data_IF_930574118065
#
_entry.id   IF_930574118065
#
_cell.length_a   1.000
_cell.length_b   1.000
_cell.length_c   1.000
_cell.angle_alpha   90.00
_cell.angle_beta   90.00
_cell.angle_gamma   90.00
#
_symmetry.space_group_name_H-M   'P 1'
#
loop_
_entity.id
_entity.type
_entity.pdbx_description
1 polymer ?
#
# COMPACT_ATOMS: atom_id res chain seq x y z
N UNK A 1 -0.33 -5.49 -21.58
CA UNK A 1 -1.23 -4.70 -21.00
C UNK A 1 -2.32 -3.92 -21.45
N UNK A 2 -3.15 -4.87 -21.20
CA UNK A 2 -4.42 -4.25 -22.27
C UNK A 2 -5.08 -2.79 -21.98
N UNK A 3 -4.77 -2.46 -20.53
CA UNK A 3 -5.24 -0.39 -20.45
C UNK A 3 -3.96 1.01 -21.05
N UNK A 4 -3.19 -0.11 -21.29
CA UNK A 4 -1.88 0.87 -21.86
C UNK A 4 -1.65 0.84 -23.77
N UNK A 5 -1.91 2.07 -24.63
CA UNK A 5 -1.36 1.63 -25.67
C UNK A 5 0.15 1.27 -25.96
N UNK A 6 0.87 0.63 -26.33
CA UNK A 6 2.28 0.30 -26.07
C UNK A 6 3.11 0.82 -26.96
N UNK A 7 2.92 1.85 -28.24
CA UNK A 7 3.05 2.46 -29.17
C UNK A 7 3.64 4.09 -28.42
N UNK A 8 2.64 4.36 -27.31
CA UNK A 8 2.66 5.90 -27.38
C UNK A 8 2.51 6.36 -25.92
N UNK A 9 2.38 5.35 -24.80
CA UNK A 9 2.25 4.79 -23.77
C UNK A 9 1.38 5.76 -22.93
N UNK A 10 -0.14 5.85 -23.35
CA UNK A 10 -1.01 6.24 -23.37
C UNK A 10 -2.29 5.18 -22.88
N UNK A 11 -3.23 5.98 -22.07
CA UNK A 11 -4.26 4.79 -21.66
C UNK A 11 -5.01 4.87 -22.84
N UNK A 12 -6.02 3.72 -22.71
CA UNK A 12 -6.94 3.38 -23.90
C UNK A 12 -8.03 4.29 -23.45
N UNK A 13 -9.22 4.69 -24.29
CA UNK A 13 -10.24 5.17 -24.05
C UNK A 13 -10.57 4.10 -23.00
N UNK A 14 -11.58 4.95 -21.69
CA UNK A 14 -12.34 4.35 -20.87
C UNK A 14 -11.62 3.80 -20.06
N UNK A 15 -10.88 3.76 -19.80
CA UNK A 15 -9.59 3.05 -18.80
C UNK A 15 -9.25 4.25 -17.95
N UNK A 16 -9.15 4.07 -16.33
CA UNK A 16 -8.49 4.95 -15.44
C UNK A 16 -7.22 4.78 -15.37
N UNK A 17 -6.32 3.35 -15.52
CA UNK A 17 -5.37 3.12 -15.00
C UNK A 17 -4.79 2.12 -15.75
N UNK A 18 -2.81 2.27 -15.86
CA UNK A 18 -2.80 0.21 -16.67
C UNK A 18 -1.70 -0.16 -15.49
N UNK A 19 -1.46 0.77 -14.55
CA UNK A 19 -0.32 0.15 -13.55
C UNK A 19 -0.66 0.59 -12.20
N UNK A 20 -0.25 0.23 -11.36
CA UNK A 20 -0.12 0.42 -9.87
C UNK A 20 -0.55 -0.67 -9.01
N UNK A 21 -0.32 -0.96 -7.76
CA UNK A 21 -1.18 -1.74 -6.91
C UNK A 21 -2.61 -1.79 -6.31
N UNK A 22 -2.99 -0.61 -6.77
CA UNK A 22 -4.24 -0.12 -6.82
C UNK A 22 -5.09 -0.01 -8.14
N UNK A 23 -4.79 -0.29 -9.28
CA UNK A 23 -4.89 -0.20 -10.65
C UNK A 23 -5.87 -2.16 -10.55
N UNK A 24 -7.22 -2.44 -10.79
CA UNK A 24 -7.91 -3.41 -11.33
C UNK A 24 -8.35 -3.44 -12.27
N UNK A 25 -8.12 -4.46 -13.17
CA UNK A 25 -9.02 -4.39 -14.58
C UNK A 25 -8.87 -2.63 -15.20
N UNK A 26 -7.83 -2.13 -15.14
CA UNK A 26 -7.82 -1.21 -15.95
C UNK A 26 -8.82 0.36 -14.98
N UNK A 27 -9.25 0.18 -13.85
CA UNK A 27 -9.43 0.58 -13.14
C UNK A 27 -9.65 0.78 -11.50
N UNK A 28 -9.72 1.90 -10.71
CA UNK A 28 -8.67 1.79 -9.74
C UNK A 28 -9.61 1.16 -8.67
N UNK A 29 -9.06 0.94 -8.37
CA UNK A 29 -9.56 -0.47 -6.75
C UNK A 29 -10.44 0.55 -5.95
N UNK A 30 -11.66 -0.24 -5.01
CA UNK A 30 -12.11 0.58 -4.03
C UNK A 30 -11.57 0.64 -3.64
N UNK A 31 -11.95 1.97 -2.79
CA UNK A 31 -11.55 2.59 -1.32
C UNK A 31 -11.77 1.42 -0.23
N UNK A 32 -10.45 1.80 0.49
CA UNK A 32 -10.36 0.39 1.62
C UNK A 32 -9.54 -0.90 1.01
N UNK A 33 -9.67 -0.74 0.01
CA UNK A 33 -9.18 -2.26 -1.02
C UNK A 33 -7.30 -2.47 -0.49
N UNK A 34 -6.85 -3.49 0.12
CA UNK A 34 -5.39 -3.55 0.76
C UNK A 34 -4.78 -3.83 -0.55
N UNK A 35 -3.77 -2.54 -0.50
CA UNK A 35 -2.84 -2.45 -1.51
C UNK A 35 -1.43 -3.17 -0.94
N UNK A 36 -0.86 -2.92 0.41
CA UNK A 36 0.45 -3.51 1.50
C UNK A 36 -0.50 -4.27 2.46
N UNK A 37 0.21 -5.33 2.63
CA UNK A 37 -0.08 -5.67 4.02
C UNK A 37 0.81 -5.61 4.91
N UNK A 38 0.12 -5.54 6.03
CA UNK A 38 1.01 -6.07 7.58
C UNK A 38 2.59 -6.86 7.11
N UNK A 39 3.34 -6.34 7.45
CA UNK A 39 4.78 -7.94 7.70
C UNK A 39 5.03 -7.61 9.31
N UNK A 40 4.83 -6.47 10.22
CA UNK A 40 5.12 -6.90 11.46
C UNK A 40 4.33 -6.40 12.63
N UNK A 41 4.14 -6.27 13.93
CA UNK A 41 3.56 -5.50 14.35
C UNK A 41 4.07 -3.97 14.07
N UNK A 42 4.54 -3.47 13.94
CA UNK A 42 4.90 -1.87 13.99
C UNK A 42 4.45 -1.74 12.81
N UNK A 43 4.02 -2.28 11.49
CA UNK A 43 3.73 -1.84 10.13
C UNK A 43 2.29 -1.60 10.11
N UNK A 44 1.81 -0.93 9.51
CA UNK A 44 0.41 -0.71 9.11
C UNK A 44 -0.46 -1.02 7.81
N UNK A 45 -1.47 -1.68 7.31
CA UNK A 45 -2.22 -2.26 6.39
C UNK A 45 -2.01 -0.47 5.06
N UNK A 46 -1.56 -0.85 3.90
CA UNK A 46 -1.92 0.47 3.22
C UNK A 46 -3.20 -0.18 2.35
N UNK A 47 -4.30 1.29 2.21
CA UNK A 47 -5.13 1.27 1.31
C UNK A 47 -4.96 1.91 0.17
N UNK A 48 -6.25 1.13 -0.60
CA UNK A 48 -6.82 1.82 -1.61
C UNK A 48 -7.26 2.91 -1.51
N UNK A 49 -7.23 4.08 -1.65
CA UNK A 49 -7.85 5.44 -1.75
C UNK A 49 -9.15 5.50 -2.38
N UNK A 50 -9.36 4.28 -3.82
CA UNK A 50 -10.39 4.50 -4.62
C UNK A 50 -10.26 5.35 -5.76
N UNK A 51 -9.15 6.12 -5.57
CA UNK A 51 -9.50 7.74 -6.95
C UNK A 51 -7.76 7.50 -7.54
N UNK A 52 -6.81 6.43 -7.30
CA UNK A 52 -5.25 6.67 -7.57
C UNK A 52 -4.76 5.26 -7.69
N UNK A 53 -4.05 4.76 -8.63
CA UNK A 53 -3.46 3.43 -8.69
C UNK A 53 -2.36 3.20 -8.12
N UNK A 54 -2.01 4.06 -7.50
CA UNK A 54 -0.49 3.83 -6.14
C UNK A 54 -1.44 3.78 -5.14
N UNK A 55 -0.50 2.77 -4.63
CA UNK A 55 -0.37 2.43 -3.16
C UNK A 55 0.30 3.35 -2.16
N UNK A 56 -0.93 3.91 -1.44
CA UNK A 56 0.12 5.01 -0.61
C UNK A 56 1.13 4.81 0.00
N UNK A 57 1.78 5.84 0.43
CA UNK A 57 3.29 5.57 1.02
C UNK A 57 3.52 4.64 2.19
N UNK A 58 4.36 3.85 2.47
CA UNK A 58 3.92 2.97 3.47
C UNK A 58 4.48 3.82 5.18
N UNK A 59 3.48 3.56 5.70
CA UNK A 59 3.19 3.94 7.13
C UNK A 59 3.59 2.71 7.90
N UNK A 60 4.06 2.64 9.13
CA UNK A 60 4.35 2.12 10.52
C UNK A 60 3.71 2.69 11.99
N UNK A 61 3.16 2.00 12.71
CA UNK A 61 2.60 2.01 13.85
C UNK A 61 3.46 3.28 14.55
N UNK A 62 2.22 3.78 15.41
CA UNK A 62 3.24 5.39 16.18
C UNK A 62 4.35 4.88 17.19
N UNK A 63 5.64 5.60 16.92
CA UNK A 63 6.62 4.99 17.91
C UNK A 63 5.95 5.27 19.48
N UNK A 64 6.64 4.07 20.45
CA UNK A 64 5.54 4.09 21.68
C UNK A 64 4.43 2.72 21.51
N UNK A 65 4.37 2.02 21.03
CA UNK A 65 3.25 0.92 20.22
C UNK A 65 4.03 -0.12 20.92
N UNK A 66 3.12 -0.69 21.65
CA UNK A 66 3.64 -1.90 22.53
C UNK A 66 3.43 -3.21 21.03
N UNK A 67 5.20 -4.04 21.11
CA UNK A 67 4.99 -4.80 19.82
C UNK A 67 6.24 -6.13 20.48
N UNK A 68 5.85 -7.13 20.52
CA UNK A 68 6.64 -8.21 19.99
C UNK A 68 6.39 -8.80 21.39
N UNK A 69 4.56 -9.18 21.92
CA UNK A 69 4.22 -9.22 23.17
C UNK A 69 4.23 -8.35 24.23
N UNK A 70 4.89 -7.21 24.16
CA UNK A 70 5.05 -6.22 25.26
C UNK A 70 6.42 -6.56 25.50
N UNK A 71 7.17 -6.90 24.38
CA UNK A 71 8.84 -7.23 24.43
C UNK A 71 9.71 -5.79 24.40
N UNK A 72 8.85 -5.00 23.61
CA UNK A 72 9.59 -3.86 23.09
C UNK A 72 8.53 -2.65 22.55
N UNK A 73 8.98 -1.56 22.13
CA UNK A 73 7.75 -0.23 21.70
C UNK A 73 8.59 -0.04 20.44
N UNK A 74 7.65 -0.61 19.28
CA UNK A 74 7.97 0.38 17.74
C UNK A 74 8.70 1.32 17.88
N UNK A 75 9.22 1.65 16.93
CA UNK A 75 10.93 2.93 16.75
C UNK A 75 10.29 2.95 15.15
N UNK A 76 10.46 3.70 14.15
CA UNK A 76 10.69 4.06 12.61
C UNK A 76 9.72 2.67 12.57
N UNK A 77 8.67 2.11 12.62
CA UNK A 77 8.57 0.92 11.53
C UNK A 77 9.23 -0.85 12.48
N UNK A 78 10.51 -0.46 13.09
CA UNK A 78 10.80 -1.56 13.89
C UNK A 78 10.49 -1.88 15.22
N UNK A 79 10.51 -3.06 15.94
CA UNK A 79 10.16 -3.47 17.29
C UNK A 79 11.99 -3.71 18.00
N UNK A 80 12.58 -2.84 18.14
CA UNK A 80 13.59 -2.74 19.24
C UNK A 80 13.68 -3.56 20.26
N UNK A 81 14.20 -4.56 20.37
CA UNK A 81 13.90 -5.72 22.14
C UNK A 81 15.50 -5.67 22.33
N UNK A 82 15.85 -5.65 23.95
CA UNK A 82 16.86 -5.99 24.38
C UNK A 82 17.29 -7.65 24.30
N UNK A 83 18.30 -7.84 23.62
CA UNK A 83 18.29 -9.11 23.14
C UNK A 83 18.83 -10.17 24.54
#
# INVERSE_FOLDING_TARGET
>A
NDCCDAATCKLKPGVKCADGECCEKCQFKRAGAVCRKVKHDCDLPELCSGQSAQCPLDRFSVNGHPCQNNQGYCYMGTCPTLA
#
